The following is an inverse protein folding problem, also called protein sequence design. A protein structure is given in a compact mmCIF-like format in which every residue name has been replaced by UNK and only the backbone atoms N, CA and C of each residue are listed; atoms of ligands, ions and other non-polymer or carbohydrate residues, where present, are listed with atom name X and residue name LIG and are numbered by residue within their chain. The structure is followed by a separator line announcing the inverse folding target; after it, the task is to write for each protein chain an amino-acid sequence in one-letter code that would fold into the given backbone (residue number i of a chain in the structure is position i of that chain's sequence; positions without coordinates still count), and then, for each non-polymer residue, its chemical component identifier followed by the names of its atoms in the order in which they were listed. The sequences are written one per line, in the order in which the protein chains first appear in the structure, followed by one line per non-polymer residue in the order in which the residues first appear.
data_IF_199751319423
#
_entry.id   IF_199751319423
#
_cell.length_a   1.000
_cell.length_b   1.000
_cell.length_c   1.000
_cell.angle_alpha   90.00
_cell.angle_beta   90.00
_cell.angle_gamma   90.00
#
_symmetry.space_group_name_H-M   'P 1'
#
loop_
_entity.id
_entity.type
_entity.pdbx_description
1 polymer ?
#
# COMPACT_ATOMS: atom_id res chain seq x y z
N UNK A 1 -0.58 -22.91 37.86
CA UNK A 1 -0.98 -21.78 37.43
C UNK A 1 -1.35 -21.38 35.62
N UNK A 2 -2.76 -20.97 35.80
CA UNK A 2 -3.17 -20.65 34.40
C UNK A 2 -2.44 -19.09 34.27
N UNK A 3 -2.19 -19.21 33.10
CA UNK A 3 -1.67 -18.06 32.08
C UNK A 3 -2.85 -17.19 31.99
N UNK A 4 -3.48 -16.04 32.86
CA UNK A 4 -3.82 -15.35 32.03
C UNK A 4 -3.56 -14.47 30.90
N UNK A 5 -4.18 -15.10 29.57
CA UNK A 5 -3.87 -14.42 28.48
C UNK A 5 -5.17 -13.12 28.71
N UNK A 6 -3.99 -11.83 28.93
CA UNK A 6 -4.71 -10.90 28.65
C UNK A 6 -5.82 -10.67 27.31
N UNK A 7 -7.23 -10.12 27.19
CA UNK A 7 -7.47 -10.04 26.15
C UNK A 7 -7.19 -8.73 25.31
N UNK A 8 -6.67 -7.60 26.37
CA UNK A 8 -6.43 -6.34 25.64
C UNK A 8 -4.85 -6.15 24.73
N UNK A 9 -4.33 -7.54 24.97
CA UNK A 9 -3.26 -7.70 23.95
C UNK A 9 -4.02 -8.00 22.13
N UNK A 10 -4.93 -8.83 22.33
CA UNK A 10 -5.49 -9.39 21.17
C UNK A 10 -6.23 -8.76 20.54
N UNK A 11 -6.71 -7.86 21.44
CA UNK A 11 -7.67 -6.58 20.41
C UNK A 11 -7.10 -5.78 19.52
N UNK A 12 -5.71 -5.33 20.44
CA UNK A 12 -4.84 -3.96 19.78
C UNK A 12 -4.52 -5.01 18.47
N UNK A 13 -3.91 -6.18 18.74
CA UNK A 13 -3.13 -6.98 17.19
C UNK A 13 -4.14 -7.14 16.13
N UNK A 14 -5.57 -7.39 16.91
CA UNK A 14 -6.63 -7.34 15.72
C UNK A 14 -7.06 -6.27 14.93
N UNK A 15 -7.08 -5.15 15.76
CA UNK A 15 -7.18 -3.76 15.27
C UNK A 15 -5.89 -3.23 14.36
N UNK A 16 -4.61 -3.43 14.56
CA UNK A 16 -3.59 -2.98 13.59
C UNK A 16 -3.62 -4.08 12.43
N UNK A 17 -4.12 -5.51 12.28
CA UNK A 17 -4.30 -5.72 11.22
C UNK A 17 -5.70 -5.64 10.43
N UNK A 18 -6.55 -5.44 10.87
CA UNK A 18 -7.61 -4.63 9.99
C UNK A 18 -7.52 -3.02 9.99
N UNK A 19 -6.75 -2.26 10.11
CA UNK A 19 -5.97 -1.54 9.64
C UNK A 19 -5.29 -1.49 8.27
N UNK A 20 -4.55 -2.55 8.68
CA UNK A 20 -3.38 -2.67 7.50
C UNK A 20 -4.07 -3.57 6.13
N UNK A 21 -5.28 -4.52 6.20
CA UNK A 21 -5.87 -4.98 5.26
C UNK A 21 -6.57 -3.64 4.60
N UNK A 22 -7.33 -2.97 5.37
CA UNK A 22 -7.97 -1.38 5.02
C UNK A 22 -6.83 -0.86 3.76
N UNK A 23 -6.13 -0.53 4.30
CA UNK A 23 -4.62 0.18 3.60
C UNK A 23 -4.17 -0.09 2.52
N UNK A 24 -4.26 -1.87 2.42
CA UNK A 24 -3.79 -2.63 1.53
C UNK A 24 -5.46 -2.44 0.00
N UNK A 25 -6.50 -2.70 0.42
CA UNK A 25 -7.80 -2.71 -0.28
C UNK A 25 -7.72 -1.40 -0.70
N UNK A 26 -7.41 -0.23 -0.27
CA UNK A 26 -7.18 1.42 -0.74
C UNK A 26 -6.15 1.41 -1.59
N UNK A 27 -4.87 0.62 -1.42
CA UNK A 27 -3.90 0.84 -2.29
C UNK A 27 -3.63 -0.30 -3.35
N UNK A 28 -4.59 -1.52 -3.34
CA UNK A 28 -4.62 -2.38 -4.55
C UNK A 28 -4.45 -1.56 -5.59
N UNK A 29 -6.04 -0.62 -6.56
CA UNK A 29 -5.85 -0.53 -7.38
C UNK A 29 -4.69 0.49 -7.88
N UNK A 30 -4.15 1.45 -6.87
CA UNK A 30 -2.95 2.08 -7.21
C UNK A 30 -1.60 1.19 -7.53
N UNK A 31 -1.88 0.08 -6.91
CA UNK A 31 -0.58 -1.32 -7.49
C UNK A 31 -0.97 -1.84 -8.73
N UNK A 32 -2.35 -2.10 -9.01
CA UNK A 32 -2.27 -2.83 -10.10
C UNK A 32 -2.76 -1.77 -11.33
N UNK A 33 -2.56 -0.69 -11.27
CA UNK A 33 -2.26 0.49 -12.49
C UNK A 33 -0.80 0.70 -12.58
N UNK A 34 -0.15 0.77 -11.62
CA UNK A 34 1.48 1.01 -11.51
C UNK A 34 2.19 -0.75 -12.19
N UNK A 35 1.53 -1.85 -11.52
CA UNK A 35 2.11 -3.29 -12.61
C UNK A 35 1.78 -3.20 -13.89
N UNK A 36 0.68 -2.83 -14.40
CA UNK A 36 -0.13 -2.77 -16.20
C UNK A 36 1.19 -1.82 -16.94
N UNK A 37 1.25 -0.61 -16.17
CA UNK A 37 2.13 0.40 -17.00
C UNK A 37 3.67 -0.38 -17.12
N UNK A 38 4.15 -0.72 -15.98
CA UNK A 38 6.00 -1.62 -15.59
C UNK A 38 5.70 -2.78 -16.49
N UNK A 39 4.58 -3.71 -17.05
CA UNK A 39 4.96 -4.42 -17.34
C UNK A 39 4.32 -3.93 -19.37
N UNK A 40 4.17 -2.81 -19.03
CA UNK A 40 4.09 -2.36 -20.62
C UNK A 40 5.20 -1.21 -20.98
N UNK A 41 6.23 -1.52 -20.12
CA UNK A 41 7.87 -1.17 -20.14
C UNK A 41 7.75 0.37 -19.47
N UNK A 42 6.57 1.00 -18.64
CA UNK A 42 6.65 2.28 -18.36
C UNK A 42 7.62 2.60 -17.37
N UNK A 43 8.54 3.51 -16.88
CA UNK A 43 8.81 3.80 -15.86
C UNK A 43 8.20 4.64 -14.89
N UNK A 44 8.97 4.33 -13.73
CA UNK A 44 8.52 4.81 -12.19
C UNK A 44 8.05 6.17 -12.27
N UNK A 45 8.55 6.78 -12.97
CA UNK A 45 8.39 8.26 -13.07
C UNK A 45 6.98 8.61 -14.04
N UNK A 46 6.56 7.83 -15.30
CA UNK A 46 5.47 8.00 -15.45
C UNK A 46 4.21 7.60 -14.81
N UNK A 47 4.48 6.07 -14.38
CA UNK A 47 3.30 5.86 -13.42
C UNK A 47 3.27 6.65 -12.37
N UNK A 48 3.79 7.51 -11.53
CA UNK A 48 3.97 8.32 -10.86
C UNK A 48 2.92 9.41 -11.32
N UNK A 49 3.45 9.81 -12.38
CA UNK A 49 2.71 11.06 -12.92
C UNK A 49 1.10 10.65 -13.20
N UNK A 50 1.11 9.55 -14.01
CA UNK A 50 -0.60 8.56 -14.09
C UNK A 50 -1.25 8.52 -12.84
N UNK A 51 -0.96 8.03 -11.76
CA UNK A 51 -1.24 7.69 -10.64
C UNK A 51 -1.75 9.10 -9.94
N UNK A 52 -1.03 10.05 -9.98
CA UNK A 52 -1.50 11.71 -10.21
C UNK A 52 -2.28 12.30 -10.89
N UNK A 53 -2.49 12.01 -11.83
CA UNK A 53 -3.56 12.35 -12.66
C UNK A 53 -5.32 12.03 -12.77
N UNK A 54 -5.17 10.71 -12.04
CA UNK A 54 -6.15 9.69 -11.75
C UNK A 54 -6.46 10.73 -10.16
N UNK A 55 -6.18 11.27 -9.15
CA UNK A 55 -6.48 11.56 -8.24
C UNK A 55 -5.44 11.18 -6.91
N UNK A 56 -5.10 9.97 -7.13
CA UNK A 56 -3.95 9.14 -5.98
C UNK A 56 -3.39 10.07 -5.51
N UNK A 57 -3.87 10.07 -3.50
CA UNK A 57 -2.91 11.01 -3.24
C UNK A 57 -2.29 9.88 -1.98
N UNK A 58 -1.20 9.68 -1.20
CA UNK A 58 -0.75 9.46 -0.31
C UNK A 58 -1.88 9.52 0.99
N UNK A 59 -1.91 8.54 2.13
CA UNK A 59 -2.25 8.57 3.52
C UNK A 59 -2.39 10.02 4.27
N UNK A 60 -1.38 10.57 3.83
CA UNK A 60 -1.09 12.31 4.58
C UNK A 60 -1.59 12.96 3.41
N UNK A 61 -2.05 12.79 2.31
CA UNK A 61 -3.28 13.76 1.26
C UNK A 61 -2.07 14.06 0.67
N UNK A 62 -0.49 14.17 0.78
CA UNK A 62 0.38 14.54 -0.60
C UNK A 62 -0.14 13.74 -1.73
N UNK A 63 0.24 14.58 -2.75
CA UNK A 63 0.51 13.81 -4.22
C UNK A 63 1.37 12.37 -3.90
N UNK A 64 1.51 11.28 -4.88
CA UNK A 64 2.20 9.95 -4.76
C UNK A 64 3.44 10.63 -5.33
N UNK A 65 4.46 10.26 -4.62
CA UNK A 65 6.11 10.42 -4.80
C UNK A 65 6.11 8.68 -5.65
N UNK A 66 7.40 8.98 -6.65
CA UNK A 66 7.62 7.77 -7.19
C UNK A 66 8.64 6.98 -6.32
N UNK A 67 9.50 7.54 -5.14
CA UNK A 67 10.15 6.63 -4.50
C UNK A 67 8.79 5.97 -3.34
N UNK A 68 7.88 6.53 -3.15
CA UNK A 68 6.79 5.79 -2.22
C UNK A 68 6.13 4.35 -2.98
N UNK A 69 6.04 4.81 -3.90
CA UNK A 69 5.34 4.05 -5.17
C UNK A 69 5.99 2.86 -5.57
N UNK A 70 7.00 3.11 -5.66
CA UNK A 70 8.99 1.74 -5.67
C UNK A 70 8.76 0.63 -4.39
N UNK A 71 8.62 1.82 -3.03
CA UNK A 71 8.90 1.21 -1.83
C UNK A 71 7.51 0.58 -1.69
N UNK A 72 6.18 0.86 -2.02
CA UNK A 72 5.12 0.14 -1.95
C UNK A 72 5.21 -1.16 -2.50
N UNK A 73 5.67 -1.07 -4.06
CA UNK A 73 5.34 -2.57 -4.69
C UNK A 73 6.76 -2.96 -4.52
N UNK A 74 7.55 -2.60 -4.13
CA UNK A 74 9.24 -3.76 -3.53
C UNK A 74 7.89 -4.97 -2.41
N UNK A 75 7.41 -3.64 -1.43
CA UNK A 75 6.66 -4.46 -0.14
C UNK A 75 5.58 -5.27 0.04
N UNK A 76 4.76 -5.14 -1.18
CA UNK A 76 3.40 -6.31 -1.38
C UNK A 76 3.73 -6.82 -2.86
N UNK A 77 4.68 -6.35 -3.51
CA UNK A 77 4.60 -7.37 -5.19
C UNK A 77 5.93 -7.55 -5.16
N UNK A 78 6.72 -7.97 -4.81
CA UNK A 78 8.46 -7.90 -4.94
C UNK A 78 8.25 -9.02 -6.47
N UNK A 79 8.74 -7.83 -7.43
CA UNK A 79 8.82 -8.27 -9.11
C UNK A 79 8.20 -7.20 -10.17
N UNK A 80 7.34 -6.01 -9.67
CA UNK A 80 7.19 -4.96 -9.80
C UNK A 80 8.62 -4.16 -10.26
#
# INVERSE_FOLDING_TARGET
MTAVVHPRRSHLAAYHVRQREKADAELAPLLDEAARMRAAGATWEEVAAHCRSLGFVGRSGRPVTTSALYQIARRRRPGL
#
